data_IF_827980160887
#
_entry.id   IF_827980160887
#
_cell.length_a   1.000
_cell.length_b   1.000
_cell.length_c   1.000
_cell.angle_alpha   90.00
_cell.angle_beta   90.00
_cell.angle_gamma   90.00
#
_symmetry.space_group_name_H-M   'P 1'
#
loop_
_entity.id
_entity.type
_entity.pdbx_description
1 polymer ?
#
# COMPACT_ATOMS: atom_id res chain seq x y z
N UNK A 1 -1.23 -15.73 1.61
CA UNK A 1 -1.51 -14.13 1.51
C UNK A 1 -0.34 -14.29 3.11
N UNK A 2 0.82 -13.88 3.92
CA UNK A 2 1.58 -14.14 4.57
C UNK A 2 1.38 -12.45 5.37
N UNK A 3 1.46 -12.44 6.99
CA UNK A 3 0.95 -11.26 7.24
C UNK A 3 1.41 -11.29 9.09
N UNK A 4 2.87 -10.65 9.49
CA UNK A 4 2.98 -9.95 11.06
C UNK A 4 3.16 -8.85 11.37
N UNK A 5 1.52 -8.91 12.09
CA UNK A 5 1.36 -7.33 12.60
C UNK A 5 1.70 -7.21 14.50
N UNK A 6 2.45 -6.20 14.81
CA UNK A 6 2.96 -5.83 16.22
C UNK A 6 1.78 -4.94 16.85
N UNK A 7 1.45 -4.76 17.72
CA UNK A 7 0.72 -3.98 18.30
C UNK A 7 1.42 -3.89 20.13
N UNK A 8 1.55 -2.74 20.48
CA UNK A 8 2.15 -2.39 21.71
C UNK A 8 1.58 -1.28 22.24
N UNK A 9 1.23 -1.29 23.46
CA UNK A 9 1.45 -0.24 24.21
C UNK A 9 2.49 0.99 24.69
N UNK A 10 2.12 2.63 24.28
CA UNK A 10 3.35 2.53 23.91
C UNK A 10 4.20 2.97 25.78
N UNK A 11 3.35 2.72 26.99
CA UNK A 11 4.01 2.89 28.27
C UNK A 11 4.06 1.87 29.44
N UNK A 12 4.68 0.61 28.52
CA UNK A 12 5.22 -0.45 28.90
C UNK A 12 5.80 0.33 30.48
N UNK A 13 5.92 -0.63 31.49
CA UNK A 13 6.63 -1.10 32.34
C UNK A 13 8.16 -1.20 31.69
N UNK A 14 9.26 -0.63 32.84
CA UNK A 14 10.63 -1.11 31.64
C UNK A 14 11.29 -2.42 32.39
N UNK A 15 10.56 -2.80 33.33
CA UNK A 15 11.01 -4.29 33.95
C UNK A 15 10.11 -4.46 34.61
N UNK A 16 9.26 -6.11 33.59
CA UNK A 16 8.07 -6.72 34.06
C UNK A 16 7.77 -7.50 35.11
N UNK A 17 7.34 -7.29 36.53
CA UNK A 17 6.90 -8.38 37.75
C UNK A 17 6.82 -9.68 37.21
N UNK A 18 5.65 -9.83 36.19
CA UNK A 18 5.36 -11.31 35.57
C UNK A 18 5.59 -10.99 34.20
N UNK A 19 5.09 -11.70 33.04
CA UNK A 19 4.70 -12.01 31.64
C UNK A 19 3.97 -13.45 31.43
N UNK A 20 2.88 -12.66 31.28
CA UNK A 20 1.63 -13.87 31.00
C UNK A 20 1.40 -14.07 28.87
N UNK A 21 1.79 -14.90 29.51
CA UNK A 21 2.35 -15.18 27.46
C UNK A 21 0.58 -16.35 27.04
N UNK A 22 -0.03 -15.98 26.26
CA UNK A 22 -1.19 -16.67 25.63
C UNK A 22 -0.97 -16.95 24.11
N UNK A 23 -1.55 -18.03 23.77
CA UNK A 23 -1.39 -18.00 22.09
C UNK A 23 -2.74 -18.47 21.67
N UNK A 24 -3.13 -17.48 20.79
CA UNK A 24 -4.91 -17.95 20.61
C UNK A 24 -4.43 -18.39 18.41
N UNK A 25 -5.97 -18.89 18.26
CA UNK A 25 -6.25 -19.05 16.84
C UNK A 25 -7.66 -18.57 16.50
N UNK A 26 -7.19 -18.24 14.99
CA UNK A 26 -8.38 -17.14 14.69
C UNK A 26 -8.51 -17.94 13.22
N UNK A 27 -9.72 -17.84 12.83
CA UNK A 27 -10.14 -18.55 11.14
C UNK A 27 -10.59 -16.64 10.31
N UNK A 28 -10.47 -17.06 9.34
CA UNK A 28 -10.83 -16.28 7.66
C UNK A 28 -11.45 -17.15 7.15
N UNK A 29 -12.57 -17.42 7.95
CA UNK A 29 -13.75 -18.42 7.45
C UNK A 29 -14.69 -18.22 5.98
N UNK A 30 -13.84 -18.69 4.31
CA UNK A 30 -14.68 -18.32 3.86
C UNK A 30 -15.66 -18.81 3.15
N UNK A 31 -17.02 -18.19 2.83
CA UNK A 31 -18.25 -19.02 2.43
C UNK A 31 -18.34 -18.11 1.18
N UNK A 32 -18.87 -18.49 -0.09
CA UNK A 32 -18.74 -17.58 -1.65
C UNK A 32 -17.68 -16.18 -1.52
N UNK A 33 -18.65 -15.32 -1.68
CA UNK A 33 -17.78 -14.10 -1.50
C UNK A 33 -17.49 -13.30 -0.22
N UNK A 34 -18.29 -14.07 0.76
CA UNK A 34 -17.93 -13.46 2.06
C UNK A 34 -17.05 -14.34 3.56
N UNK A 35 -17.16 -13.33 3.90
CA UNK A 35 -16.28 -14.74 5.48
C UNK A 35 -17.55 -14.29 6.26
N UNK A 36 -17.15 -14.98 7.21
CA UNK A 36 -17.73 -15.54 8.11
C UNK A 36 -17.20 -15.02 9.61
N UNK A 37 -17.77 -13.73 10.04
CA UNK A 37 -17.60 -13.07 11.13
C UNK A 37 -18.15 -13.30 12.30
N UNK A 38 -17.59 -12.68 13.73
CA UNK A 38 -18.90 -12.62 14.85
C UNK A 38 -18.90 -11.47 15.02
N UNK A 39 -20.35 -10.62 14.56
CA UNK A 39 -20.59 -9.30 14.99
C UNK A 39 -21.14 -8.97 16.53
N UNK A 40 -20.31 -8.25 16.64
CA UNK A 40 -21.24 -7.35 18.14
C UNK A 40 -22.24 -6.78 18.27
N UNK A 41 -22.94 -6.39 19.53
CA UNK A 41 -23.97 -5.08 19.53
C UNK A 41 -23.27 -3.95 19.42
N UNK A 42 -22.12 -3.85 19.30
CA UNK A 42 -21.28 -2.41 18.83
C UNK A 42 -21.58 -2.23 17.35
N UNK A 43 -21.80 -3.34 16.51
CA UNK A 43 -21.45 -3.60 15.03
C UNK A 43 -20.33 -3.68 14.15
N UNK A 44 -19.22 -3.96 15.08
CA UNK A 44 -18.07 -4.18 14.81
C UNK A 44 -18.05 -5.54 14.64
N UNK A 45 -16.76 -6.24 14.16
CA UNK A 45 -16.83 -8.07 13.65
C UNK A 45 -15.54 -8.15 14.19
N UNK A 46 -15.29 -9.63 14.54
CA UNK A 46 -14.39 -9.74 15.35
C UNK A 46 -14.08 -11.29 14.25
N UNK A 47 -13.20 -11.41 13.79
CA UNK A 47 -12.60 -13.34 13.52
C UNK A 47 -13.13 -14.30 14.60
N UNK A 48 -13.64 -14.96 13.93
CA UNK A 48 -14.03 -16.47 14.83
C UNK A 48 -12.61 -17.41 15.37
N UNK A 49 -12.64 -17.54 17.15
CA UNK A 49 -11.45 -18.05 17.38
C UNK A 49 -11.20 -17.74 18.66
N UNK A 50 -9.97 -18.08 19.25
CA UNK A 50 -10.18 -18.39 20.70
C UNK A 50 -8.56 -18.59 21.07
N UNK A 51 -8.43 -18.73 22.71
CA UNK A 51 -7.29 -19.01 23.29
C UNK A 51 -6.92 -20.74 23.35
N UNK A 52 -5.79 -21.37 23.22
CA UNK A 52 -5.60 -22.53 23.04
C UNK A 52 -5.62 -22.99 24.64
N UNK A 53 -6.22 -24.09 24.63
CA UNK A 53 -6.71 -25.20 26.39
C UNK A 53 -4.66 -26.05 25.95
N UNK A 54 -4.82 -26.21 27.22
CA UNK A 54 -3.81 -27.02 27.60
C UNK A 54 -3.89 -28.92 27.23
N UNK A 55 -2.95 -28.89 25.95
CA UNK A 55 -2.74 -30.23 25.13
C UNK A 55 -3.64 -30.28 24.08
N UNK A 56 -4.09 -29.42 23.24
CA UNK A 56 -4.85 -28.82 21.85
C UNK A 56 -3.63 -28.60 21.01
N UNK A 57 -3.90 -28.90 19.79
CA UNK A 57 -3.47 -28.51 18.30
C UNK A 57 -4.12 -27.07 18.48
N UNK A 58 -3.24 -26.69 17.39
CA UNK A 58 -3.92 -25.33 16.97
C UNK A 58 -5.50 -25.47 15.90
N UNK A 59 -5.17 -26.84 15.44
CA UNK A 59 -6.32 -26.90 14.54
C UNK A 59 -7.49 -27.79 15.31
N UNK A 60 -7.16 -28.24 15.94
CA UNK A 60 -8.64 -28.66 16.99
C UNK A 60 -9.27 -27.37 17.91
N UNK A 61 -8.17 -26.06 18.42
CA UNK A 61 -8.35 -25.22 19.35
C UNK A 61 -9.39 -24.58 18.54
N UNK A 62 -8.55 -24.43 17.35
CA UNK A 62 -9.98 -23.30 16.00
C UNK A 62 -11.06 -24.04 15.67
N UNK A 63 -11.34 -25.34 15.83
CA UNK A 63 -12.36 -26.16 15.26
C UNK A 63 -13.43 -26.16 16.33
N UNK A 64 -12.99 -25.95 17.48
CA UNK A 64 -13.80 -25.97 19.07
C UNK A 64 -14.18 -24.56 18.75
N UNK A 65 -13.18 -23.52 19.10
CA UNK A 65 -13.72 -21.76 19.43
C UNK A 65 -14.74 -22.02 17.83
N UNK A 66 -14.23 -21.65 16.81
CA UNK A 66 -15.35 -21.45 15.59
C UNK A 66 -16.73 -22.13 15.93
N UNK A 67 -16.86 -23.89 16.32
CA UNK A 67 -18.41 -24.35 16.68
C UNK A 67 -19.16 -23.59 17.72
N UNK A 68 -18.20 -23.22 18.82
CA UNK A 68 -18.60 -22.38 19.99
C UNK A 68 -19.10 -21.07 19.68
N UNK A 69 -18.64 -20.14 19.02
CA UNK A 69 -18.95 -19.12 18.57
C UNK A 69 -19.89 -18.72 17.30
N UNK A 70 -19.66 -19.65 17.02
CA UNK A 70 -20.53 -19.54 15.30
C UNK A 70 -22.06 -20.54 15.10
N UNK A 71 -21.49 -21.78 15.77
CA UNK A 71 -22.37 -23.24 15.51
C UNK A 71 -21.98 -24.13 14.25
N UNK A 72 -20.88 -23.59 13.44
CA UNK A 72 -20.39 -24.12 12.33
C UNK A 72 -19.46 -25.34 12.91
N UNK A 73 -19.62 -26.38 12.12
CA UNK A 73 -19.00 -27.89 12.31
C UNK A 73 -18.46 -28.25 11.07
N UNK A 74 -18.48 -28.00 10.26
CA UNK A 74 -17.80 -28.57 8.78
C UNK A 74 -17.09 -27.64 8.29
N UNK A 75 -15.87 -27.46 8.82
CA UNK A 75 -15.05 -26.26 8.35
C UNK A 75 -13.72 -27.15 7.81
N UNK A 76 -13.20 -26.51 6.46
CA UNK A 76 -12.02 -27.03 6.02
C UNK A 76 -10.74 -26.30 6.53
N UNK A 77 -10.21 -26.13 7.37
CA UNK A 77 -8.45 -25.71 7.66
C UNK A 77 -7.45 -25.85 6.67
N UNK A 78 -7.31 -24.64 6.14
CA UNK A 78 -6.21 -24.90 5.24
C UNK A 78 -4.84 -24.21 5.79
N UNK A 79 -4.09 -23.29 5.26
CA UNK A 79 -2.86 -22.87 5.83
C UNK A 79 -3.08 -21.74 6.56
N UNK A 80 -1.80 -21.41 7.31
CA UNK A 80 -1.28 -20.03 7.97
C UNK A 80 -1.03 -19.16 7.39
N UNK A 81 -1.97 -17.69 7.45
CA UNK A 81 -1.59 -16.85 6.52
C UNK A 81 -1.05 -15.71 7.44
N UNK A 82 -0.84 -15.84 8.70
CA UNK A 82 -0.97 -14.62 9.54
C UNK A 82 -0.66 -14.74 10.80
N UNK A 83 0.04 -13.69 11.45
CA UNK A 83 0.12 -13.85 12.88
C UNK A 83 -0.08 -11.98 13.33
N UNK A 84 -0.36 -12.24 14.62
CA UNK A 84 -0.09 -10.49 15.30
C UNK A 84 0.20 -11.27 16.51
N UNK A 85 1.12 -9.95 17.03
CA UNK A 85 1.71 -10.00 18.49
C UNK A 85 1.04 -8.96 19.07
N UNK A 86 0.38 -9.02 20.71
CA UNK A 86 0.06 -8.27 21.40
C UNK A 86 0.82 -8.15 22.52
N UNK A 87 1.34 -6.88 22.80
CA UNK A 87 1.57 -6.59 24.08
C UNK A 87 0.89 -5.70 24.76
N UNK A 88 0.42 -5.81 25.89
CA UNK A 88 -0.11 -4.53 27.02
C UNK A 88 0.39 -4.69 28.69
N UNK A 89 0.04 -3.59 28.94
CA UNK A 89 0.08 -3.85 30.81
C UNK A 89 -0.61 -4.70 30.78
N UNK A 90 -0.72 -5.82 32.04
CA UNK A 90 -1.95 -6.61 32.92
C UNK A 90 -2.80 -5.96 33.14
N UNK A 91 -4.25 -6.13 32.91
CA UNK A 91 -4.94 -5.49 33.64
C UNK A 91 -5.34 -5.44 34.97
N UNK A 92 -4.74 -6.89 34.79
CA UNK A 92 -5.12 -7.54 36.81
C UNK A 92 -3.99 -6.87 37.96
N UNK A 93 -2.61 -6.52 36.87
CA UNK A 93 -1.18 -6.39 37.56
C UNK A 93 -0.67 -5.40 36.99
N UNK A 94 -0.59 -3.85 36.66
CA UNK A 94 -0.09 -2.91 36.18
C UNK A 94 1.55 -3.19 36.01
N UNK A 95 2.11 -3.67 36.97
CA UNK A 95 3.47 -3.92 36.63
C UNK A 95 4.10 -5.13 35.94
N UNK A 96 2.91 -6.30 35.52
CA UNK A 96 2.54 -6.84 34.68
C UNK A 96 2.73 -7.14 32.86
N UNK A 97 3.43 -8.05 32.50
CA UNK A 97 2.60 -7.95 31.00
C UNK A 97 1.82 -8.78 30.71
N UNK A 98 1.14 -8.62 29.66
CA UNK A 98 0.15 -9.29 28.88
C UNK A 98 0.62 -9.47 27.91
N UNK A 99 0.67 -10.76 27.05
CA UNK A 99 1.69 -10.83 25.87
C UNK A 99 0.61 -12.02 25.48
N UNK A 100 -0.25 -11.72 24.10
CA UNK A 100 -0.79 -12.32 23.33
C UNK A 100 -0.32 -12.89 21.22
N UNK A 101 0.03 -14.19 21.45
CA UNK A 101 0.13 -14.40 20.28
C UNK A 101 -1.42 -14.91 18.89
N UNK A 102 -1.54 -14.48 18.32
CA UNK A 102 -2.97 -14.97 17.26
C UNK A 102 -2.43 -15.68 15.97
N UNK A 103 -2.27 -16.46 15.81
CA UNK A 103 -2.41 -17.05 14.58
C UNK A 103 -3.61 -17.13 13.64
N UNK A 104 -3.28 -16.48 12.58
CA UNK A 104 -4.61 -16.53 11.80
C UNK A 104 -4.58 -17.59 10.73
N UNK A 105 -5.57 -18.21 10.24
CA UNK A 105 -5.56 -19.62 9.26
C UNK A 105 -6.82 -19.37 8.45
N UNK A 106 -7.00 -19.22 7.31
CA UNK A 106 -7.29 -19.50 5.98
C UNK A 106 -8.40 -20.48 5.73
N UNK A 107 -9.81 -20.96 5.86
CA UNK A 107 -10.46 -21.93 5.94
C UNK A 107 -12.03 -21.62 5.32
N UNK A 108 -12.64 -22.62 4.58
CA UNK A 108 -13.82 -22.60 3.93
C UNK A 108 -15.00 -23.46 4.85
N UNK A 109 -15.95 -22.69 4.56
CA UNK A 109 -16.99 -23.27 5.32
C UNK A 109 -17.73 -24.56 3.91
N UNK A 110 -18.22 -25.86 4.14
CA UNK A 110 -17.82 -26.69 3.23
C UNK A 110 -19.24 -26.98 3.20
N UNK A 111 -20.41 -26.77 4.05
CA UNK A 111 -21.72 -26.82 3.83
C UNK A 111 -22.19 -25.78 5.51
N UNK A 112 -23.44 -25.63 5.64
CA UNK A 112 -24.60 -25.10 6.49
C UNK A 112 -24.86 -25.66 7.73
N UNK A 113 -23.70 -26.90 7.68
CA UNK A 113 -24.10 -28.22 9.36
C UNK A 113 -23.80 -27.22 10.42
N UNK A 114 -24.75 -27.64 11.16
CA UNK A 114 -24.49 -26.99 12.69
C UNK A 114 -24.53 -28.16 13.67
N UNK A 115 -23.93 -27.79 14.94
CA UNK A 115 -23.97 -28.68 15.67
C UNK A 115 -25.57 -28.40 16.75
N UNK A 116 -25.90 -29.46 17.07
CA UNK A 116 -27.22 -29.99 17.79
C UNK A 116 -27.20 -28.78 18.80
N UNK A 117 -28.33 -27.75 19.16
CA UNK A 117 -27.71 -27.06 20.46
C UNK A 117 -27.75 -26.07 20.71
N UNK A 118 -26.92 -25.68 19.74
CA UNK A 118 -26.46 -24.35 19.70
C UNK A 118 -27.04 -22.90 19.46
N UNK A 119 -27.87 -23.00 19.35
CA UNK A 119 -29.06 -22.30 19.49
C UNK A 119 -29.41 -22.02 21.12
N UNK A 120 -29.60 -20.72 21.43
CA UNK A 120 -30.29 -20.51 23.20
C UNK A 120 -29.75 -20.60 24.26
N UNK A 121 -28.53 -19.90 25.16
CA UNK A 121 -28.48 -19.08 25.63
C UNK A 121 -27.00 -17.93 26.43
N UNK A 122 -25.95 -18.76 25.24
CA UNK A 122 -25.04 -18.19 26.34
C UNK A 122 -23.88 -17.04 25.18
N UNK A 123 -24.77 -17.48 24.73
CA UNK A 123 -24.29 -15.68 23.58
C UNK A 123 -25.29 -14.74 23.07
N UNK A 124 -26.25 -15.25 23.35
CA UNK A 124 -27.76 -14.24 23.25
C UNK A 124 -27.42 -12.90 24.53
N UNK A 125 -26.86 -13.38 25.35
CA UNK A 125 -26.29 -12.60 26.72
C UNK A 125 -25.16 -11.88 26.69
N UNK A 126 -24.59 -11.83 25.45
CA UNK A 126 -23.42 -11.32 25.20
C UNK A 126 -23.39 -10.47 24.15
N UNK A 127 -24.46 -10.82 23.17
CA UNK A 127 -24.53 -10.24 21.83
C UNK A 127 -23.69 -10.25 20.69
N UNK A 128 -23.12 -11.54 20.64
CA UNK A 128 -22.02 -12.06 19.44
C UNK A 128 -23.14 -13.07 18.43
N UNK A 129 -23.07 -12.54 17.40
CA UNK A 129 -23.65 -13.06 16.31
C UNK A 129 -22.92 -13.67 15.08
N UNK A 130 -22.88 -14.73 14.90
CA UNK A 130 -22.09 -15.37 13.75
C UNK A 130 -22.28 -14.62 12.34
N UNK A 131 -22.15 -14.14 11.45
CA UNK A 131 -22.95 -13.85 10.07
C UNK A 131 -21.79 -13.45 9.04
N UNK A 132 -21.95 -13.65 8.30
CA UNK A 132 -21.39 -13.78 6.76
C UNK A 132 -21.67 -12.19 6.02
N UNK A 133 -20.49 -11.54 5.95
CA UNK A 133 -20.12 -10.47 5.64
C UNK A 133 -18.61 -10.23 4.34
N UNK A 134 -19.33 -9.07 3.78
CA UNK A 134 -17.76 -8.60 2.84
C UNK A 134 -16.78 -8.06 3.48
N UNK A 135 -15.14 -8.61 3.21
CA UNK A 135 -13.75 -8.07 3.93
C UNK A 135 -14.15 -6.25 4.28
N UNK A 136 -14.84 -5.94 3.11
CA UNK A 136 -14.79 -4.41 2.98
C UNK A 136 -16.04 -3.91 3.66
N UNK A 137 -16.92 -4.29 3.94
CA UNK A 137 -17.81 -4.19 4.56
C UNK A 137 -17.43 -4.82 6.30
N UNK A 138 -17.08 -5.36 6.47
CA UNK A 138 -16.56 -5.84 7.96
C UNK A 138 -15.06 -4.27 8.25
N UNK A 139 -14.19 -3.94 7.43
CA UNK A 139 -13.26 -3.43 7.35
C UNK A 139 -13.84 -1.61 7.51
N UNK A 140 -14.70 -1.36 6.84
CA UNK A 140 -15.26 0.20 7.21
C UNK A 140 -16.24 0.26 8.35
N UNK A 141 -16.81 -1.25 8.58
CA UNK A 141 -17.57 -0.48 9.87
C UNK A 141 -16.72 -1.27 11.31
N UNK A 142 -15.47 -1.55 11.18
CA UNK A 142 -14.34 -1.79 12.34
C UNK A 142 -13.88 -0.29 11.98
N UNK A 143 -13.47 0.50 11.04
CA UNK A 143 -12.63 1.43 11.09
C UNK A 143 -13.40 2.88 11.67
N UNK A 144 -15.02 2.75 10.93
CA UNK A 144 -15.54 3.81 11.66
C UNK A 144 -15.69 3.86 13.01
N UNK A 145 -16.01 2.81 13.80
CA UNK A 145 -15.81 2.30 14.77
C UNK A 145 -14.47 3.05 15.72
N UNK A 146 -14.05 2.71 15.03
CA UNK A 146 -12.03 2.94 15.48
C UNK A 146 -11.71 4.56 15.74
N UNK A 147 -12.31 5.32 14.30
CA UNK A 147 -11.98 6.44 14.38
C UNK A 147 -13.00 7.13 15.50
N UNK A 148 -14.00 6.89 15.75
CA UNK A 148 -15.19 7.26 16.45
C UNK A 148 -14.84 7.54 17.78
N UNK A 149 -14.32 5.79 18.38
CA UNK A 149 -13.64 6.25 19.80
C UNK A 149 -12.49 6.50 20.04
N UNK A 150 -11.25 6.72 18.96
CA UNK A 150 -10.10 7.35 19.22
C UNK A 150 -10.80 9.39 19.01
N UNK A 151 -11.89 9.29 18.32
CA UNK A 151 -12.12 11.12 18.28
C UNK A 151 -12.89 11.48 20.09
N UNK A 152 -13.44 10.25 20.52
CA UNK A 152 -14.37 10.39 21.68
C UNK A 152 -12.99 10.91 23.15
N UNK A 153 -12.04 10.25 23.15
CA UNK A 153 -11.07 9.70 23.92
C UNK A 153 -10.03 10.99 23.32
N UNK A 154 -9.68 11.80 22.30
CA UNK A 154 -9.19 12.96 22.09
C UNK A 154 -10.13 13.93 23.26
N UNK A 155 -11.83 13.88 22.78
CA UNK A 155 -12.44 15.28 22.97
C UNK A 155 -12.46 15.05 24.75
N UNK A 156 -12.73 13.44 25.47
CA UNK A 156 -12.23 13.37 26.46
C UNK A 156 -10.96 14.05 27.10
N UNK A 157 -9.92 14.06 26.58
CA UNK A 157 -8.66 14.44 27.06
C UNK A 157 -8.82 15.83 26.94
N UNK A 158 -8.96 16.49 25.82
CA UNK A 158 -9.46 18.07 25.83
C UNK A 158 -10.00 18.57 26.83
N UNK A 159 -10.91 18.08 27.01
CA UNK A 159 -12.26 18.57 27.98
C UNK A 159 -11.19 18.16 29.62
N UNK A 160 -10.86 17.07 29.84
CA UNK A 160 -9.96 17.06 31.29
C UNK A 160 -8.71 17.80 31.45
N UNK A 161 -7.81 18.27 30.04
CA UNK A 161 -7.43 19.31 30.12
C UNK A 161 -7.57 20.49 30.38
N UNK A 162 -8.66 21.25 30.04
CA UNK A 162 -9.17 22.19 30.08
C UNK A 162 -9.71 22.80 31.76
N UNK A 163 -10.17 21.82 31.93
CA UNK A 163 -10.65 21.71 33.26
C UNK A 163 -10.28 21.22 34.51
N UNK A 164 -8.75 21.39 34.44
CA UNK A 164 -7.75 21.04 35.09
C UNK A 164 -7.49 20.15 36.24
N UNK A 165 -8.24 19.05 36.10
CA UNK A 165 -8.74 17.97 36.75
C UNK A 165 -6.98 17.50 37.37
N UNK A 166 -6.84 16.82 38.24
CA UNK A 166 -5.85 16.71 39.05
C UNK A 166 -5.16 15.90 38.13
N UNK A 167 -3.75 15.85 38.05
CA UNK A 167 -3.14 15.13 37.22
C UNK A 167 -2.68 13.45 37.41
N UNK A 168 -3.35 13.43 39.12
CA UNK A 168 -3.36 12.02 39.57
C UNK A 168 -4.81 11.36 38.56
N UNK A 169 -5.74 12.06 38.64
CA UNK A 169 -6.73 11.60 37.66
C UNK A 169 -6.28 11.15 35.75
N UNK A 170 -5.49 12.19 35.57
CA UNK A 170 -5.59 12.08 34.29
C UNK A 170 -4.22 10.43 34.10
N UNK A 171 -3.75 10.55 35.67
CA UNK A 171 -2.67 8.91 35.53
C UNK A 171 -3.81 7.90 36.05
N UNK A 172 -4.88 7.75 36.64
CA UNK A 172 -5.32 6.49 36.88
C UNK A 172 -6.43 6.18 36.23
N UNK A 173 -6.86 7.02 35.06
CA UNK A 173 -7.63 6.37 33.84
C UNK A 173 -6.63 6.10 32.69
N UNK A 174 -6.24 4.67 33.05
CA UNK A 174 -5.71 3.91 31.92
C UNK A 174 -7.00 3.82 31.29
N UNK A 175 -7.30 4.75 30.17
CA UNK A 175 -8.32 4.15 29.02
C UNK A 175 -7.44 3.52 27.99
N UNK A 176 -7.44 1.89 28.61
CA UNK A 176 -7.23 1.08 27.73
C UNK A 176 -7.71 0.79 26.04
N UNK A 177 -7.47 1.74 25.40
CA UNK A 177 -8.08 1.59 23.52
C UNK A 177 -9.53 0.38 24.20
N UNK A 178 -10.64 0.58 24.60
CA UNK A 178 -11.87 0.16 25.41
C UNK A 178 -12.11 -1.11 24.59
N UNK A 179 -11.38 -1.43 23.56
CA UNK A 179 -11.88 -2.75 22.78
C UNK A 179 -10.12 -3.12 22.35
N UNK A 180 -9.00 -3.44 22.95
CA UNK A 180 -7.81 -4.33 22.49
C UNK A 180 -8.03 -4.75 21.27
N UNK A 181 -8.56 -5.74 20.83
CA UNK A 181 -8.57 -6.42 19.78
C UNK A 181 -9.02 -5.25 18.40
N UNK A 182 -9.95 -4.32 18.66
CA UNK A 182 -10.37 -3.93 17.55
C UNK A 182 -9.24 -3.22 16.78
N UNK A 183 -8.71 -2.68 16.94
CA UNK A 183 -7.17 -2.14 15.83
C UNK A 183 -6.46 -3.44 15.48
N UNK A 184 -6.35 -4.52 15.84
CA UNK A 184 -6.11 -5.58 14.86
C UNK A 184 -7.35 -6.38 14.29
N UNK A 185 -8.40 -6.49 14.82
CA UNK A 185 -8.94 -7.31 13.76
C UNK A 185 -9.32 -6.23 12.42
N UNK A 186 -9.18 -4.85 12.50
CA UNK A 186 -9.14 -3.71 11.72
C UNK A 186 -8.02 -3.75 10.63
N UNK A 187 -6.97 -4.15 11.33
CA UNK A 187 -5.66 -4.34 10.56
C UNK A 187 -5.73 -5.77 9.52
N UNK A 188 -6.03 -6.35 10.65
CA UNK A 188 -6.35 -7.59 9.20
C UNK A 188 -6.83 -7.87 8.29
N UNK A 189 -8.33 -7.33 8.43
CA UNK A 189 -9.57 -7.27 7.80
C UNK A 189 -8.85 -5.80 6.36
N UNK A 190 -8.51 -5.22 7.21
CA UNK A 190 -7.42 -4.35 6.03
C UNK A 190 -7.05 -4.97 5.12
N UNK A 191 -5.91 -5.88 5.81
CA UNK A 191 -4.91 -6.51 5.02
C UNK A 191 -5.27 -7.96 4.02
N UNK A 192 -6.58 -7.99 4.62
CA UNK A 192 -7.34 -8.82 3.97
C UNK A 192 -8.32 -8.43 2.52
N UNK A 193 -8.90 -6.56 2.96
CA UNK A 193 -9.09 -6.21 1.40
C UNK A 193 -8.62 -5.36 0.65
N UNK A 194 -7.48 -6.00 0.54
CA UNK A 194 -6.59 -5.12 -0.30
C UNK A 194 -6.55 -6.01 -1.72
N UNK A 195 -6.85 -4.92 -2.54
CA UNK A 195 -7.01 -5.25 -3.82
C UNK A 195 -5.40 -5.04 -4.41
N UNK A 196 -5.00 -6.06 -5.49
CA UNK A 196 -3.52 -6.26 -5.83
C UNK A 196 -2.82 -4.64 -6.19
N UNK A 197 -3.81 -3.77 -6.82
CA UNK A 197 -2.88 -2.50 -6.63
C UNK A 197 -2.50 -1.85 -5.53
N UNK A 198 -3.31 -2.05 -4.39
CA UNK A 198 -2.85 -1.62 -2.88
C UNK A 198 -1.86 -2.21 -2.24
N UNK A 199 -2.17 -3.34 -2.39
CA UNK A 199 -0.91 -4.63 -2.21
C UNK A 199 0.51 -3.89 -2.62
N UNK A 200 0.98 -3.85 -4.05
CA UNK A 200 1.56 -3.44 -4.57
C UNK A 200 1.89 -1.76 -3.70
N UNK A 201 1.10 -0.84 -3.57
CA UNK A 201 0.66 0.50 -3.19
C UNK A 201 1.50 0.19 -1.58
N UNK A 202 1.14 -0.88 -0.71
CA UNK A 202 1.94 -0.95 0.94
C UNK A 202 3.56 -1.09 0.26
N UNK A 203 3.67 -2.05 -0.81
CA UNK A 203 4.80 -2.34 -0.49
C UNK A 203 5.63 -1.06 -1.19
N UNK A 204 5.33 -0.51 -2.17
CA UNK A 204 6.21 0.25 -2.22
C UNK A 204 6.02 1.83 -0.89
N UNK A 205 5.07 1.91 -0.43
CA UNK A 205 5.20 2.71 0.75
C UNK A 205 6.40 2.55 1.62
N UNK A 206 6.24 1.34 1.86
CA UNK A 206 7.65 0.73 2.95
C UNK A 206 8.49 0.86 2.14
N UNK A 207 8.89 0.58 1.06
CA UNK A 207 10.08 1.13 0.53
C UNK A 207 10.83 2.29 0.86
N UNK A 208 9.72 3.51 0.30
CA UNK A 208 9.94 4.78 0.54
C UNK A 208 10.25 5.18 1.97
N UNK A 209 10.54 4.29 2.71
CA UNK A 209 11.16 4.71 4.11
C UNK A 209 12.38 4.60 3.81
N UNK A 210 13.22 4.11 3.07
CA UNK A 210 14.40 3.42 2.60
C UNK A 210 15.24 5.13 2.05
N UNK A 211 14.69 5.20 1.18
CA UNK A 211 14.51 7.31 1.01
C UNK A 211 14.50 8.02 1.47
N UNK A 212 13.54 7.70 2.70
CA UNK A 212 13.79 8.69 3.62
C UNK A 212 14.81 8.90 4.74
N UNK A 213 15.12 7.49 4.92
CA UNK A 213 15.76 7.56 5.94
C UNK A 213 17.21 7.52 5.34
N UNK A 214 17.78 7.85 4.27
CA UNK A 214 18.82 7.37 3.24
C UNK A 214 20.09 8.21 4.03
N UNK A 215 21.30 8.05 4.32
CA UNK A 215 22.42 8.87 4.74
C UNK A 215 23.30 9.74 3.02
N UNK A 216 22.92 10.56 2.77
CA UNK A 216 23.49 11.11 1.93
C UNK A 216 25.06 11.13 1.59
N UNK A 217 25.67 10.65 1.59
CA UNK A 217 27.47 10.51 1.75
C UNK A 217 27.85 10.29 0.49
N UNK A 218 29.60 10.90 0.05
CA UNK A 218 29.91 11.01 -0.87
C UNK A 218 30.21 9.38 -1.52
N UNK A 219 30.77 8.45 -0.65
CA UNK A 219 30.96 7.13 -1.10
C UNK A 219 29.93 6.15 -1.46
N UNK A 220 28.30 6.93 -1.30
CA UNK A 220 27.44 5.74 -1.72
C UNK A 220 27.06 6.27 -3.44
N UNK A 221 27.40 6.87 -3.97
CA UNK A 221 27.59 6.87 -5.30
C UNK A 221 28.40 6.39 -6.15
N UNK A 222 27.90 4.63 -7.35
CA UNK A 222 28.53 4.62 -8.52
C UNK A 222 28.54 5.08 -9.64
N UNK A 223 29.04 5.97 -10.59
CA UNK A 223 29.16 5.84 -11.03
C UNK A 223 28.34 4.39 -12.47
N UNK A 224 27.70 4.81 -13.30
CA UNK A 224 27.39 3.88 -14.63
C UNK A 224 27.62 4.15 -15.74
N UNK A 225 28.19 4.00 -16.84
CA UNK A 225 28.84 4.17 -18.02
C UNK A 225 27.40 4.97 -18.57
N UNK A 226 28.22 6.11 -19.18
CA UNK A 226 27.46 7.62 -19.85
C UNK A 226 27.74 8.43 -18.52
N UNK A 227 27.61 9.67 -18.93
CA UNK A 227 28.18 11.32 -18.38
C UNK A 227 26.66 11.77 -17.68
N UNK A 228 27.13 11.48 -16.30
CA UNK A 228 25.94 11.80 -15.08
C UNK A 228 24.73 10.54 -15.44
N UNK A 229 25.74 9.06 -15.29
CA UNK A 229 24.65 8.15 -14.89
C UNK A 229 25.07 7.27 -13.75
N UNK A 230 24.21 7.22 -12.80
CA UNK A 230 24.78 7.16 -11.41
C UNK A 230 24.03 6.16 -10.69
N UNK A 231 23.98 4.86 -10.23
CA UNK A 231 23.72 4.18 -9.42
C UNK A 231 23.64 4.32 -8.02
N UNK A 232 23.11 4.30 -6.72
CA UNK A 232 23.43 4.24 -5.57
C UNK A 232 23.54 2.91 -5.11
N UNK A 233 23.42 2.95 -3.76
CA UNK A 233 23.29 1.63 -2.80
C UNK A 233 21.81 1.43 -2.62
N UNK A 234 21.27 2.76 -2.49
CA UNK A 234 19.77 2.72 -2.21
C UNK A 234 19.13 1.99 -3.59
N UNK A 235 19.43 2.42 -4.47
CA UNK A 235 18.61 1.72 -5.72
C UNK A 235 18.68 0.77 -5.85
N UNK A 236 19.79 0.08 -5.50
CA UNK A 236 19.98 -1.40 -5.57
C UNK A 236 19.26 -2.10 -4.18
N UNK A 237 19.15 -1.41 -2.74
CA UNK A 237 18.59 -1.87 -1.52
C UNK A 237 17.16 -1.76 -1.80
N UNK A 238 16.89 -0.84 -2.49
CA UNK A 238 15.14 -0.50 -2.89
C UNK A 238 14.94 -1.25 -3.51
N UNK A 239 15.38 -1.85 -5.16
CA UNK A 239 15.21 -2.62 -5.73
C UNK A 239 15.16 -4.38 -5.38
N UNK A 240 16.06 -4.49 -4.73
CA UNK A 240 15.89 -5.90 -3.93
C UNK A 240 14.88 -6.19 -2.91
N UNK A 241 14.27 -4.84 -2.16
CA UNK A 241 13.42 -5.18 -1.01
C UNK A 241 12.30 -5.11 -1.67
N UNK A 242 11.35 -4.51 -2.75
CA UNK A 242 10.82 -4.70 -3.87
C UNK A 242 10.30 -5.65 -4.53
N UNK A 243 11.49 -6.36 -4.95
CA UNK A 243 11.78 -7.26 -5.51
C UNK A 243 11.03 -8.53 -4.60
N UNK A 244 11.37 -8.93 -3.59
CA UNK A 244 11.17 -9.95 -2.50
C UNK A 244 9.46 -9.88 -2.46
N UNK A 245 8.94 -8.51 -2.17
CA UNK A 245 7.97 -8.04 -1.51
C UNK A 245 6.83 -8.36 -2.65
N UNK A 246 7.21 -7.84 -4.07
CA UNK A 246 6.18 -8.10 -5.22
C UNK A 246 6.22 -9.18 -5.89
N UNK A 247 7.42 -10.11 -5.54
CA UNK A 247 7.13 -11.57 -6.01
C UNK A 247 6.31 -12.43 -4.55
N UNK A 248 6.21 -12.50 -3.56
CA UNK A 248 5.81 -12.76 -2.63
C UNK A 248 3.69 -12.39 -2.93
N UNK A 249 3.92 -10.90 -3.15
CA UNK A 249 2.19 -10.22 -3.76
C UNK A 249 1.58 -11.46 -4.82
N UNK A 250 2.79 -11.60 -5.68
CA UNK A 250 2.36 -12.04 -6.80
C UNK A 250 3.17 -13.19 -7.63
N UNK A 251 3.31 -14.57 -7.07
CA UNK A 251 4.96 -15.38 -7.17
C UNK A 251 5.15 -15.45 -8.39
N UNK A 252 3.70 -15.65 -9.41
CA UNK A 252 3.67 -15.47 -10.78
C UNK A 252 4.30 -15.03 -11.74
N UNK A 253 4.33 -14.05 -11.14
CA UNK A 253 4.98 -12.80 -12.31
C UNK A 253 6.57 -13.05 -12.11
N UNK A 254 7.05 -12.14 -13.44
CA UNK A 254 8.16 -11.58 -13.21
C UNK A 254 8.91 -10.64 -13.20
N UNK A 255 10.23 -10.32 -12.62
CA UNK A 255 10.97 -9.06 -12.07
C UNK A 255 11.75 -8.58 -13.27
N UNK A 256 11.27 -7.06 -13.86
CA UNK A 256 12.03 -6.90 -14.72
C UNK A 256 12.69 -5.43 -13.54
N UNK A 257 13.78 -5.49 -13.16
CA UNK A 257 14.16 -3.82 -12.91
C UNK A 257 15.24 -3.14 -13.18
N UNK A 258 15.31 -1.79 -13.23
CA UNK A 258 16.28 -1.09 -14.00
C UNK A 258 17.72 -0.87 -13.62
N UNK A 259 17.87 -2.23 -12.45
CA UNK A 259 19.23 -2.61 -11.93
C UNK A 259 19.81 -3.79 -12.23
N UNK A 260 18.43 -4.68 -13.43
CA UNK A 260 19.11 -6.05 -14.07
C UNK A 260 19.82 -5.95 -15.14
N UNK A 261 21.10 -6.40 -15.36
CA UNK A 261 21.80 -7.19 -16.66
C UNK A 261 20.67 -7.80 -17.21
N UNK A 262 19.40 -8.37 -16.84
CA UNK A 262 18.92 -9.59 -17.44
C UNK A 262 17.30 -8.82 -18.48
N UNK A 263 17.59 -9.59 -19.68
CA UNK A 263 16.54 -9.18 -20.17
C UNK A 263 15.24 -10.61 -20.45
N UNK A 264 14.23 -9.84 -19.26
CA UNK A 264 13.12 -11.28 -18.76
C UNK A 264 11.98 -10.96 -20.21
N UNK A 265 11.28 -11.61 -20.81
CA UNK A 265 10.26 -11.40 -21.59
C UNK A 265 8.52 -11.53 -21.09
N UNK A 266 8.68 -10.14 -20.87
CA UNK A 266 6.97 -9.57 -20.59
C UNK A 266 5.87 -9.98 -21.12
N UNK A 267 5.66 -11.02 -22.34
CA UNK A 267 5.11 -10.86 -23.23
C UNK A 267 3.71 -11.60 -23.46
N UNK A 268 3.80 -12.37 -22.12
CA UNK A 268 2.88 -13.16 -21.85
C UNK A 268 3.03 -13.55 -20.45
N UNK A 269 1.67 -13.54 -19.40
CA UNK A 269 1.44 -13.68 -17.98
C UNK A 269 1.97 -11.82 -17.85
N UNK A 270 2.47 -12.14 -16.19
CA UNK A 270 2.58 -10.97 -15.55
C UNK A 270 4.39 -10.40 -15.41
N UNK A 271 4.37 -8.98 -15.54
CA UNK A 271 5.63 -9.04 -15.00
C UNK A 271 5.76 -7.37 -14.21
N UNK A 272 5.97 -7.35 -13.46
CA UNK A 272 6.71 -6.02 -12.78
C UNK A 272 7.57 -5.40 -13.33
N UNK A 273 7.28 -4.24 -13.63
CA UNK A 273 8.52 -3.30 -14.17
C UNK A 273 8.12 -2.48 -13.31
N UNK A 274 10.04 -2.18 -12.99
CA UNK A 274 10.53 -1.28 -11.32
C UNK A 274 11.59 -0.13 -11.63
N UNK A 275 11.17 0.80 -11.79
CA UNK A 275 12.38 2.20 -11.31
C UNK A 275 12.51 2.01 -9.43
N UNK A 276 13.99 1.89 -9.03
CA UNK A 276 13.65 1.94 -7.39
C UNK A 276 13.61 2.94 -6.91
N UNK A 277 14.36 3.97 -8.07
CA UNK A 277 14.58 5.55 -7.46
C UNK A 277 14.43 6.17 -8.98
N UNK A 278 13.01 6.82 -9.39
CA UNK A 278 13.08 7.57 -10.57
C UNK A 278 13.58 9.09 -10.13
N UNK A 279 14.33 9.29 -10.88
CA UNK A 279 14.98 10.44 -10.60
C UNK A 279 16.26 10.35 -9.59
N UNK A 280 17.18 9.54 -9.68
CA UNK A 280 18.23 9.35 -8.77
C UNK A 280 19.71 10.05 -8.83
N UNK A 281 19.23 11.31 -10.03
CA UNK A 281 20.44 11.96 -9.23
C UNK A 281 19.74 13.05 -8.73
N UNK A 282 18.10 13.78 -8.52
CA UNK A 282 17.29 14.37 -7.58
C UNK A 282 17.34 13.64 -5.98
N UNK A 283 18.00 12.41 -5.94
CA UNK A 283 17.96 11.91 -4.63
C UNK A 283 19.47 12.16 -4.28
N UNK A 284 20.29 11.96 -5.26
CA UNK A 284 21.58 11.95 -4.52
C UNK A 284 21.95 13.93 -4.08
N UNK A 285 21.37 14.58 -4.99
CA UNK A 285 21.45 15.95 -4.33
C UNK A 285 20.44 16.47 -3.59
N UNK A 286 19.93 15.61 -3.27
CA UNK A 286 19.04 16.00 -2.32
C UNK A 286 17.10 17.13 -2.51
N UNK A 287 17.26 17.23 -3.96
CA UNK A 287 16.60 17.95 -4.63
C UNK A 287 14.91 17.81 -4.01
N UNK A 288 14.50 16.51 -3.15
CA UNK A 288 13.26 16.18 -2.97
C UNK A 288 12.21 15.74 -4.36
N UNK A 289 12.86 15.71 -5.85
CA UNK A 289 11.54 15.05 -6.63
C UNK A 289 12.53 13.75 -7.42
N UNK A 290 11.86 12.64 -6.16
CA UNK A 290 12.32 11.59 -6.76
C UNK A 290 11.08 10.61 -6.27
N UNK A 291 10.71 9.52 -6.84
CA UNK A 291 9.97 8.91 -7.00
C UNK A 291 10.08 6.93 -7.03
N UNK A 292 9.45 6.16 -6.21
CA UNK A 292 9.49 4.67 -6.42
C UNK A 292 8.42 4.31 -7.51
N UNK A 293 8.48 3.88 -8.64
CA UNK A 293 8.11 3.95 -10.00
C UNK A 293 7.81 1.85 -9.87
N UNK A 294 6.44 1.65 -9.90
CA UNK A 294 6.21 0.24 -10.17
C UNK A 294 4.82 -0.10 -10.90
N UNK A 295 5.39 -0.64 -11.82
CA UNK A 295 4.29 -1.32 -13.46
C UNK A 295 4.18 -2.53 -13.12
N UNK A 296 2.86 -2.84 -13.42
CA UNK A 296 2.65 -4.44 -13.29
C UNK A 296 1.91 -4.74 -15.04
N UNK A 297 2.96 -4.90 -16.08
CA UNK A 297 2.37 -5.68 -17.31
C UNK A 297 1.69 -6.88 -16.87
N UNK A 298 0.60 -7.11 -17.90
CA UNK A 298 -0.02 -8.44 -18.05
C UNK A 298 -0.23 -8.55 -19.68
N UNK A 299 0.62 -9.97 -20.08
CA UNK A 299 0.55 -10.23 -21.60
C UNK A 299 1.00 -9.06 -22.61
N UNK A 300 2.16 -8.57 -22.09
CA UNK A 300 2.83 -7.34 -22.93
C UNK A 300 1.97 -5.85 -22.77
N UNK A 301 1.31 -5.33 -21.87
CA UNK A 301 0.13 -4.52 -21.81
C UNK A 301 0.04 -3.82 -20.49
N UNK A 302 0.39 -2.47 -20.50
CA UNK A 302 0.14 -2.12 -18.77
C UNK A 302 -0.99 -2.26 -18.21
N UNK A 303 -1.31 -2.81 -16.83
CA UNK A 303 -2.13 -3.21 -15.91
C UNK A 303 -2.46 -2.71 -15.03
N UNK A 304 -1.29 -2.94 -14.19
CA UNK A 304 -1.29 -1.48 -12.83
C UNK A 304 -0.19 -0.83 -12.66
N UNK A 305 0.03 0.34 -12.08
CA UNK A 305 0.68 1.28 -12.07
C UNK A 305 0.62 2.00 -10.82
N UNK A 306 1.41 1.79 -10.34
CA UNK A 306 1.96 2.44 -8.94
C UNK A 306 3.29 3.35 -8.69
N UNK A 307 3.36 4.41 -8.50
CA UNK A 307 4.38 5.97 -8.38
C UNK A 307 4.33 6.50 -7.22
N UNK A 308 4.66 6.32 -6.36
CA UNK A 308 5.32 6.74 -4.58
C UNK A 308 6.31 8.01 -4.69
N UNK A 309 6.31 9.32 -4.35
CA UNK A 309 6.72 10.44 -4.30
C UNK A 309 7.17 10.16 -2.36
N UNK A 310 7.92 9.72 -1.94
CA UNK A 310 7.93 9.73 -0.41
C UNK A 310 8.16 11.16 0.15
N UNK A 311 8.57 11.64 -0.21
CA UNK A 311 8.76 12.99 -0.02
C UNK A 311 7.56 14.02 0.54
N UNK A 312 6.45 13.88 -0.57
CA UNK A 312 5.19 14.26 -0.51
C UNK A 312 4.24 13.90 0.41
N UNK A 313 4.66 12.41 0.48
CA UNK A 313 3.85 11.28 0.72
C UNK A 313 2.61 10.93 -0.60
N UNK A 314 2.84 11.46 -1.71
CA UNK A 314 1.96 11.02 -2.38
C UNK A 314 2.03 9.75 -2.96
N UNK A 315 1.00 8.99 -3.06
CA UNK A 315 0.94 7.56 -3.41
C UNK A 315 -0.33 7.67 -4.94
N UNK A 316 0.01 7.51 -6.04
CA UNK A 316 -0.12 7.57 -7.07
C UNK A 316 -0.57 6.08 -8.00
N UNK A 317 -1.80 5.86 -7.85
CA UNK A 317 -1.85 4.52 -7.93
C UNK A 317 -3.24 4.55 -9.35
N UNK A 318 -3.20 3.53 -10.71
CA UNK A 318 -4.02 2.79 -11.12
C UNK A 318 -3.93 1.96 -11.70
N UNK A 319 -5.34 0.66 -12.30
CA UNK A 319 -5.49 -0.12 -12.44
C UNK A 319 -6.39 -0.08 -13.94
N UNK A 320 -5.98 -0.94 -14.82
CA UNK A 320 -6.55 -1.05 -16.07
C UNK A 320 -7.87 -1.11 -16.04
N UNK A 321 -9.23 0.30 -16.07
CA UNK A 321 -10.39 0.42 -16.70
C UNK A 321 -10.80 0.55 -15.08
N UNK A 322 -10.31 1.20 -13.98
CA UNK A 322 -10.34 1.50 -12.86
C UNK A 322 -10.86 2.73 -12.64
N UNK A 323 -10.05 3.45 -13.52
CA UNK A 323 -9.55 5.00 -13.01
C UNK A 323 -8.01 5.59 -12.47
N UNK A 324 -7.47 6.56 -12.12
CA UNK A 324 -6.56 6.97 -11.00
C UNK A 324 -7.05 7.52 -10.10
N UNK A 325 -5.79 7.22 -9.11
CA UNK A 325 -6.13 7.98 -7.96
C UNK A 325 -4.93 8.46 -7.52
N UNK A 326 -4.53 9.84 -6.42
CA UNK A 326 -3.72 9.94 -5.72
C UNK A 326 -4.11 9.63 -4.32
N UNK A 327 -3.53 8.99 -3.00
CA UNK A 327 -4.09 8.80 -2.04
C UNK A 327 -5.24 8.48 -1.83
N UNK A 328 -5.37 7.87 -2.47
CA UNK A 328 -6.87 6.42 -2.99
C UNK A 328 -7.91 8.13 -3.28
N UNK A 329 -7.98 9.04 -3.76
CA UNK A 329 -8.66 9.94 -4.16
C UNK A 329 -9.04 9.96 -5.71
N UNK A 330 -9.86 9.75 -6.48
CA UNK A 330 -10.31 10.10 -8.24
C UNK A 330 -9.33 11.00 -8.55
N UNK A 331 -8.51 11.20 -9.74
CA UNK A 331 -7.78 12.52 -10.26
C UNK A 331 -8.30 12.73 -11.73
N UNK A 332 -7.74 13.20 -12.34
CA UNK A 332 -8.32 13.37 -13.87
C UNK A 332 -7.22 15.01 -14.55
N UNK A 333 -6.47 14.18 -15.97
CA UNK A 333 -5.92 15.33 -16.32
C UNK A 333 -6.84 16.66 -16.14
N UNK A 334 -6.33 17.72 -16.53
CA UNK A 334 -6.35 19.47 -16.44
C UNK A 334 -7.40 19.24 -17.80
N UNK A 335 -8.39 20.72 -18.05
CA UNK A 335 -9.42 20.80 -19.35
C UNK A 335 -8.81 21.71 -19.61
N UNK A 336 -7.62 22.44 -19.28
CA UNK A 336 -6.87 23.74 -19.94
C UNK A 336 -6.24 23.31 -20.70
N UNK A 337 -6.28 24.53 -22.32
CA UNK A 337 -5.41 24.38 -23.67
C UNK A 337 -3.69 24.43 -22.86
N UNK A 338 -3.04 24.21 -23.85
CA UNK A 338 -1.65 24.38 -24.03
C UNK A 338 -1.39 25.42 -23.57
N UNK A 339 -2.02 26.99 -24.24
CA UNK A 339 -1.86 28.09 -23.61
C UNK A 339 -2.07 28.68 -22.36
N UNK A 340 -2.78 27.98 -21.62
CA UNK A 340 -3.03 27.88 -20.15
C UNK A 340 -2.25 27.35 -19.07
N UNK A 341 -1.48 26.43 -19.70
CA UNK A 341 -0.83 25.13 -18.52
C UNK A 341 0.48 25.51 -18.94
N UNK A 342 1.38 24.26 -18.04
CA UNK A 342 2.77 24.11 -18.00
C UNK A 342 3.15 23.09 -18.62
N UNK A 343 4.42 22.95 -18.84
CA UNK A 343 4.90 21.78 -20.08
C UNK A 343 5.89 21.46 -19.36
N UNK A 344 6.18 20.00 -19.28
CA UNK A 344 7.24 19.76 -18.13
C UNK A 344 7.55 18.46 -19.61
N UNK A 345 9.44 18.52 -18.98
CA UNK A 345 10.38 17.94 -20.31
C UNK A 345 11.11 17.27 -19.35
N UNK A 346 11.86 15.99 -20.44
CA UNK A 346 13.22 15.89 -19.58
C UNK A 346 14.03 15.85 -20.66
N UNK A 347 15.41 15.94 -19.98
CA UNK A 347 16.87 16.23 -20.77
C UNK A 347 17.32 15.02 -21.67
N UNK A 348 17.10 14.11 -21.57
CA UNK A 348 17.82 12.40 -22.56
C UNK A 348 19.33 12.69 -21.91
N UNK A 349 19.99 13.44 -20.91
CA UNK A 349 21.17 13.68 -20.39
C UNK A 349 22.29 12.60 -20.89
N UNK A 350 22.47 11.79 -21.25
CA UNK A 350 23.16 10.80 -22.21
C UNK A 350 23.26 10.92 -23.08
N UNK A 351 22.14 11.45 -23.91
CA UNK A 351 22.29 11.81 -25.56
C UNK A 351 22.56 13.09 -25.98
N UNK A 352 23.32 13.30 -25.94
CA UNK A 352 23.58 15.14 -26.59
C UNK A 352 22.84 15.30 -27.55
N UNK A 353 22.91 14.94 -28.83
CA UNK A 353 21.95 15.22 -30.12
C UNK A 353 20.19 14.91 -29.21
N UNK A 354 19.91 13.81 -28.63
CA UNK A 354 18.77 14.34 -27.90
C UNK A 354 18.23 15.58 -26.92
N UNK A 355 19.30 15.32 -26.37
CA UNK A 355 19.42 16.55 -25.19
C UNK A 355 19.20 17.82 -25.93
N UNK A 356 19.68 18.22 -26.95
CA UNK A 356 19.80 19.57 -27.46
C UNK A 356 18.24 19.95 -28.41
N UNK A 357 18.00 18.80 -28.66
CA UNK A 357 16.77 18.23 -29.91
C UNK A 357 15.57 18.39 -28.57
N UNK A 358 15.37 18.01 -26.96
CA UNK A 358 14.73 18.02 -26.35
C UNK A 358 14.67 19.89 -26.04
N UNK A 359 15.77 20.56 -25.48
CA UNK A 359 15.76 21.94 -25.42
C UNK A 359 15.14 23.00 -26.70
N UNK A 360 15.45 22.51 -27.84
CA UNK A 360 14.51 22.97 -29.10
C UNK A 360 13.09 22.86 -28.89
N UNK A 361 12.82 21.46 -28.52
CA UNK A 361 11.26 21.65 -28.21
C UNK A 361 10.97 22.30 -27.19
N UNK A 362 11.49 22.04 -26.09
CA UNK A 362 11.00 23.00 -24.81
C UNK A 362 10.89 24.49 -24.72
N UNK A 363 11.74 25.08 -25.70
CA UNK A 363 11.69 26.55 -26.19
C UNK A 363 10.50 26.69 -26.89
N UNK A 364 10.36 25.67 -28.37
CA UNK A 364 9.13 25.83 -28.88
C UNK A 364 7.91 25.99 -27.94
N UNK A 365 7.26 25.12 -27.38
CA UNK A 365 6.26 24.55 -26.20
C UNK A 365 6.32 26.11 -25.04
N UNK A 366 7.49 26.48 -24.37
CA UNK A 366 7.21 27.65 -23.95
C UNK A 366 7.31 28.94 -24.62
N UNK A 367 7.18 29.56 -25.91
CA UNK A 367 6.59 30.53 -26.49
C UNK A 367 4.83 29.98 -26.76
N UNK A 368 4.17 28.81 -26.72
CA UNK A 368 2.75 28.21 -26.65
C UNK A 368 2.36 28.00 -25.14
N UNK A 369 2.63 27.89 -24.21
CA UNK A 369 1.99 27.48 -22.94
C UNK A 369 2.93 28.54 -21.71
N UNK A 370 2.12 28.89 -20.61
CA UNK A 370 2.58 29.61 -19.82
C UNK A 370 3.99 29.51 -19.40
N UNK A 371 4.73 28.12 -18.89
CA UNK A 371 6.18 28.35 -18.88
C UNK A 371 6.47 26.72 -19.01
N UNK A 372 7.50 26.43 -19.12
CA UNK A 372 8.46 25.21 -18.96
C UNK A 372 9.11 24.57 -17.35
N UNK A 373 8.82 23.65 -17.18
CA UNK A 373 9.83 22.83 -15.88
C UNK A 373 10.57 21.23 -16.45
N UNK A 374 11.66 21.41 -15.48
CA UNK A 374 12.38 20.16 -15.93
C UNK A 374 12.52 19.46 -14.38
N UNK A 375 11.81 18.56 -14.01
CA UNK A 375 11.42 18.62 -12.72
C UNK A 375 12.51 16.85 -12.39
N UNK A 376 12.86 16.34 -13.28
CA UNK A 376 14.08 15.31 -13.69
C UNK A 376 13.74 14.37 -13.02
N UNK A 377 12.65 13.48 -12.68
CA UNK A 377 11.73 12.24 -12.75
C UNK A 377 10.33 12.31 -13.61
N UNK A 378 10.42 11.45 -14.04
CA UNK A 378 9.81 11.08 -15.40
C UNK A 378 8.49 10.53 -15.02
N UNK A 379 8.60 9.53 -14.29
CA UNK A 379 7.00 8.72 -13.25
C UNK A 379 6.78 10.25 -12.71
N UNK A 380 6.91 11.32 -11.64
CA UNK A 380 6.62 12.64 -11.22
C UNK A 380 6.23 12.96 -12.07
N UNK A 381 6.70 13.70 -13.37
CA UNK A 381 5.95 14.22 -14.20
C UNK A 381 5.26 13.72 -15.00
N UNK A 382 4.78 12.63 -15.54
CA UNK A 382 3.69 11.51 -15.80
C UNK A 382 2.46 11.80 -14.74
N UNK A 383 2.78 11.96 -13.28
CA UNK A 383 1.89 11.70 -12.54
C UNK A 383 1.48 13.09 -12.44
N UNK A 384 2.14 14.06 -12.45
CA UNK A 384 1.16 15.37 -12.50
C UNK A 384 0.70 15.97 -13.67
N UNK A 385 0.78 15.30 -14.71
CA UNK A 385 -0.81 15.34 -15.91
C UNK A 385 -1.44 14.57 -15.76
N UNK A 386 -1.57 13.48 -15.14
CA UNK A 386 -2.45 12.28 -14.61
C UNK A 386 -3.33 13.41 -13.39
N UNK A 387 -3.07 14.09 -12.63
CA UNK A 387 -3.40 14.98 -11.37
C UNK A 387 -3.96 16.54 -11.98
N UNK A 388 -3.37 16.69 -13.64
CA UNK A 388 -4.06 17.98 -14.05
C UNK A 388 -2.94 19.41 -13.71
N UNK A 389 -2.12 18.75 -13.38
CA UNK A 389 -1.02 19.65 -12.54
C UNK A 389 -0.17 20.54 -13.50
N UNK A 390 -0.22 19.57 -15.03
CA UNK A 390 0.70 20.30 -16.03
C UNK A 390 -0.30 19.45 -17.21
N UNK A 391 0.07 20.09 -18.46
CA UNK A 391 -0.78 19.87 -20.00
C UNK A 391 0.12 18.74 -20.46
N UNK A 392 1.25 19.28 -20.45
CA UNK A 392 2.10 18.35 -21.58
C UNK A 392 3.30 17.74 -20.59
N UNK A 393 3.69 16.46 -21.07
CA UNK A 393 5.13 16.23 -20.49
C UNK A 393 6.03 15.49 -21.53
N UNK A 394 6.61 15.61 -22.21
CA UNK A 394 7.91 14.75 -23.37
C UNK A 394 9.20 14.83 -22.82
N UNK A 395 9.68 13.25 -23.01
CA UNK A 395 11.19 12.68 -22.92
C UNK A 395 11.37 11.67 -24.20
N UNK A 396 12.22 12.80 -24.79
CA UNK A 396 12.84 11.85 -26.25
C UNK A 396 13.04 10.25 -26.23
N UNK A 397 13.78 9.78 -24.97
CA UNK A 397 14.35 8.40 -24.55
C UNK A 397 13.72 7.99 -23.47
N UNK A 398 13.27 7.54 -22.77
CA UNK A 398 13.17 6.50 -21.18
C UNK A 398 13.14 5.25 -22.14
N UNK A 399 13.40 4.57 -20.80
CA UNK A 399 12.94 2.61 -20.55
C UNK A 399 11.84 2.68 -19.73
N UNK A 400 11.20 1.32 -20.06
CA UNK A 400 10.41 0.92 -19.31
C UNK A 400 9.82 1.28 -17.96
N UNK A 401 10.82 1.15 -17.45
CA UNK A 401 10.69 1.24 -15.50
C UNK A 401 10.50 2.72 -15.17
N UNK A 402 10.75 3.20 -16.47
CA UNK A 402 10.67 4.94 -16.23
C UNK A 402 9.12 5.48 -16.37
N UNK A 403 8.29 4.37 -17.06
CA UNK A 403 6.80 5.45 -17.60
C UNK A 403 5.97 4.26 -17.66
N UNK A 404 6.64 2.89 -17.49
CA UNK A 404 5.43 2.13 -17.54
C UNK A 404 4.25 1.94 -16.42
N UNK A 405 4.36 2.87 -15.03
CA UNK A 405 3.38 2.93 -14.25
C UNK A 405 2.76 3.86 -14.53
N UNK A 406 3.70 5.22 -14.77
CA UNK A 406 2.99 6.90 -15.09
C UNK A 406 2.01 6.91 -16.12
N UNK A 407 2.27 6.20 -17.85
CA UNK A 407 1.75 6.37 -18.31
C UNK A 407 0.77 5.29 -18.12
N UNK A 408 0.11 4.71 -17.44
CA UNK A 408 -1.28 3.99 -17.68
C UNK A 408 -1.42 4.85 -16.42
N UNK A 409 -0.93 5.41 -15.44
CA UNK A 409 -1.93 6.19 -14.58
C UNK A 409 -2.52 7.37 -15.55
N UNK A 410 -1.50 8.20 -16.33
CA UNK A 410 -2.51 9.10 -17.20
C UNK A 410 -3.30 8.32 -17.98
N UNK A 411 -3.29 7.41 -18.55
CA UNK A 411 -4.11 6.74 -19.57
C UNK A 411 -5.53 6.31 -18.53
N UNK A 412 -5.61 6.42 -17.45
CA UNK A 412 -6.49 5.94 -16.91
C UNK A 412 -7.26 7.72 -15.65
N UNK A 413 -6.12 8.24 -15.35
CA UNK A 413 -6.90 9.45 -15.41
C UNK A 413 -7.73 10.32 -16.56
N UNK A 414 -7.81 9.79 -18.29
CA UNK A 414 -8.44 10.60 -19.08
C UNK A 414 -7.47 11.36 -19.78
N UNK A 415 -6.23 11.12 -20.05
CA UNK A 415 -5.06 11.67 -20.58
C UNK A 415 -4.68 10.81 -21.83
N UNK A 416 -3.64 11.27 -22.61
CA UNK A 416 -3.32 10.26 -23.71
C UNK A 416 -1.94 10.16 -23.65
N UNK A 417 -1.49 8.75 -24.09
CA UNK A 417 0.08 8.70 -24.26
C UNK A 417 0.42 8.27 -25.48
N UNK A 418 1.81 8.94 -25.84
CA UNK A 418 2.11 8.51 -27.43
C UNK A 418 3.47 8.40 -27.51
N UNK A 419 4.68 7.82 -28.07
CA UNK A 419 5.71 8.47 -28.88
C UNK A 419 5.55 9.96 -29.16
N UNK A 420 6.73 11.02 -29.54
CA UNK A 420 6.46 12.18 -29.69
C UNK A 420 6.26 12.00 -31.42
N UNK A 421 6.69 10.93 -31.93
CA UNK A 421 6.67 11.09 -33.52
C UNK A 421 5.23 10.47 -33.59
N UNK A 422 4.20 10.08 -32.47
CA UNK A 422 2.81 9.74 -32.82
C UNK A 422 2.54 8.41 -32.75
N UNK A 423 3.39 7.69 -32.39
CA UNK A 423 3.36 5.79 -32.30
C UNK A 423 3.17 5.73 -30.87
N UNK A 424 2.44 3.96 -30.77
CA UNK A 424 2.15 3.73 -29.37
C UNK A 424 3.12 3.51 -28.61
N UNK A 425 3.39 3.33 -27.51
CA UNK A 425 4.27 3.56 -26.58
C UNK A 425 4.57 1.90 -25.78
N UNK A 426 5.48 1.29 -26.11
CA UNK A 426 5.51 0.16 -25.50
C UNK A 426 6.35 -0.69 -24.63
N UNK A 427 5.82 -1.38 -23.94
CA UNK A 427 6.99 -1.84 -22.70
C UNK A 427 8.47 -2.65 -23.23
N UNK A 428 8.10 -3.19 -24.60
CA UNK A 428 9.44 -3.81 -24.96
C UNK A 428 10.75 -3.39 -25.60
N UNK A 429 10.95 -2.32 -25.23
CA UNK A 429 11.82 -1.06 -25.75
C UNK A 429 11.86 0.43 -25.29
N UNK A 430 12.70 0.92 -25.01
CA UNK A 430 13.14 2.22 -24.80
C UNK A 430 12.84 2.96 -26.48
N UNK A 431 11.81 4.07 -25.72
CA UNK A 431 11.11 4.85 -26.79
C UNK A 431 10.94 6.28 -26.03
N UNK A 432 10.75 7.41 -26.83
CA UNK A 432 10.45 8.62 -26.57
C UNK A 432 8.67 8.07 -25.95
N UNK A 433 8.82 9.48 -25.09
CA UNK A 433 7.22 9.60 -24.43
C UNK A 433 6.73 10.88 -24.31
N UNK A 434 5.55 11.00 -24.77
CA UNK A 434 4.38 12.47 -24.30
C UNK A 434 3.33 12.24 -24.08
N UNK A 435 3.04 12.85 -23.02
CA UNK A 435 1.58 12.76 -22.47
C UNK A 435 1.00 13.56 -22.18
N UNK A 436 -0.30 13.80 -22.54
CA UNK A 436 -0.69 14.96 -22.44
C UNK A 436 -2.06 15.01 -21.99
N UNK A 437 -3.35 15.77 -21.59
CA UNK A 437 -4.55 16.14 -21.21
C UNK A 437 -5.32 15.54 -22.50
N UNK A 438 -5.18 15.11 -23.58
CA UNK A 438 -5.82 15.21 -24.64
C UNK A 438 -6.20 16.01 -25.61
N UNK A 439 -5.86 17.64 -24.95
CA UNK A 439 -6.37 18.63 -25.41
C UNK A 439 -5.21 19.78 -26.22
N UNK A 440 -4.27 19.09 -25.63
CA UNK A 440 -2.74 19.87 -26.43
C UNK A 440 -2.23 19.30 -27.76
N UNK A 441 -2.48 20.06 -28.84
CA UNK A 441 -1.86 19.53 -30.05
C UNK A 441 -0.52 19.05 -30.04
N UNK A 442 0.07 18.24 -30.83
CA UNK A 442 1.19 17.69 -31.06
C UNK A 442 1.82 19.31 -31.39
N UNK A 443 3.45 19.29 -31.46
CA UNK A 443 3.93 20.40 -32.32
C UNK A 443 3.97 19.51 -33.72
N UNK A 444 3.99 20.49 -34.65
CA UNK A 444 3.93 20.00 -36.14
C UNK A 444 5.70 19.99 -36.70
#
# INVERSE_FOLDING_TARGET
>A
MQFQLQFITDELPQTPVHINQRTAVRGVIHYQNKILMVQTNRGDYKFPGGGMEEGETEKETLLREITEETGYTDIHIGVKIGETFEQNIDTEDPESYFQMKSCYYECWLMSDKRAPGVQDDYEEKLGFHGTFVTVEKAYQSNLSLLKREQKKMHDFLQKAYIAQMDQKIKEQVTFAPEIPWLERETQVLYKLNRTLVEKIADAVRECGKIMLDAVRTANMVEPKEGHANFVTVYDKKVQETLRKKLLEILPEAVFVGEEDDVHVSIKKGFAFIVDPIDGTTNFIKDYHVSAISVGLAKDGEKYIGVVYNPYLDEMFTAERGKGAFLNGKPIHVSRNPLSEGIVLFGTAPYYEELSKKSFQMAYAYFKKALDVRRSGSAAIDLCSIAAGRAELYFELRLSPWDFAAGALIVEEAGGVVSTVEGGAVTLGQKCSVLATNGRCGRLE
#
